data_IF_390778568958
#
_entry.id   IF_390778568958
#
_cell.length_a   1.000
_cell.length_b   1.000
_cell.length_c   1.000
_cell.angle_alpha   90.00
_cell.angle_beta   90.00
_cell.angle_gamma   90.00
#
_symmetry.space_group_name_H-M   'P 1'
#
loop_
_entity.id
_entity.type
_entity.pdbx_description
1 polymer ?
#
# COMPACT_ATOMS: atom_id res chain seq x y z
N UNK A 1 24.80 2.85 18.25
CA UNK A 1 24.30 1.17 18.44
C UNK A 1 23.65 0.79 16.65
N UNK A 2 24.02 -0.12 16.43
CA UNK A 2 23.25 -0.17 14.95
C UNK A 2 22.31 -1.80 15.53
N UNK A 3 21.17 -1.81 15.04
CA UNK A 3 20.22 -2.84 15.28
C UNK A 3 19.75 -3.65 14.03
N UNK A 4 19.97 -4.54 13.98
CA UNK A 4 18.79 -5.06 12.67
C UNK A 4 17.34 -5.48 12.85
N UNK A 5 16.65 -5.14 11.76
CA UNK A 5 15.34 -4.91 11.59
C UNK A 5 14.98 -6.70 11.10
N UNK A 6 15.72 -7.50 11.21
CA UNK A 6 15.66 -9.16 10.83
C UNK A 6 14.51 -9.39 9.47
N UNK A 7 14.16 -8.52 8.96
CA UNK A 7 13.72 -8.03 7.59
C UNK A 7 14.42 -7.37 6.14
N UNK A 8 14.14 -8.23 4.98
CA UNK A 8 14.43 -7.33 4.29
C UNK A 8 13.88 -6.22 3.79
N UNK A 9 14.24 -5.13 3.34
CA UNK A 9 14.04 -4.11 2.44
C UNK A 9 12.43 -4.69 1.69
N UNK A 10 11.53 -3.92 1.76
CA UNK A 10 10.30 -4.51 1.18
C UNK A 10 9.13 -3.41 1.09
N UNK A 11 8.11 -3.23 0.22
CA UNK A 11 7.27 -2.28 -0.23
C UNK A 11 6.04 -3.20 0.14
N UNK A 12 4.65 -2.07 0.49
CA UNK A 12 3.56 -2.57 0.36
C UNK A 12 2.63 -2.38 -0.81
N UNK A 13 1.55 -3.64 -1.20
CA UNK A 13 1.29 -3.19 -2.46
C UNK A 13 -0.57 -3.94 -2.31
N UNK A 14 -1.01 -2.22 -2.66
CA UNK A 14 -2.57 -2.30 -2.32
C UNK A 14 -3.18 -1.29 -2.95
N UNK A 15 -4.54 -0.80 -2.48
CA UNK A 15 -4.88 0.28 -2.88
C UNK A 15 -4.19 1.25 -1.89
N UNK A 16 -4.67 2.61 -2.61
CA UNK A 16 -3.70 3.99 -2.10
C UNK A 16 -2.47 4.26 -2.96
N UNK A 17 -1.86 3.41 -3.90
CA UNK A 17 -0.41 3.64 -4.68
C UNK A 17 -0.52 4.61 -5.54
N UNK A 18 -1.57 4.28 -6.06
CA UNK A 18 -1.60 5.03 -7.74
C UNK A 18 -1.73 6.81 -7.41
N UNK A 19 -2.48 7.33 -6.20
CA UNK A 19 -2.55 8.69 -6.33
C UNK A 19 -1.45 9.15 -5.21
N UNK A 20 -0.37 8.39 -4.66
CA UNK A 20 0.78 9.28 -4.08
C UNK A 20 1.66 9.25 -4.39
N UNK A 21 2.86 10.00 -3.77
CA UNK A 21 3.95 10.41 -4.46
C UNK A 21 4.97 9.51 -3.29
N UNK A 22 5.80 9.15 -3.55
CA UNK A 22 7.11 8.20 -2.65
C UNK A 22 8.73 8.66 -3.02
N UNK A 23 9.61 8.52 -1.93
CA UNK A 23 10.78 8.20 -2.24
C UNK A 23 11.06 7.01 -2.79
N UNK A 24 12.53 6.85 -2.71
CA UNK A 24 12.96 5.73 -3.35
C UNK A 24 12.86 4.64 -2.16
N UNK A 25 12.40 4.41 -0.87
CA UNK A 25 12.24 3.21 -0.28
C UNK A 25 10.45 3.50 0.35
N UNK A 26 9.97 3.97 -0.57
CA UNK A 26 7.95 4.16 -0.18
C UNK A 26 7.93 4.99 0.30
N UNK A 27 8.24 5.73 1.27
CA UNK A 27 7.72 6.68 2.08
C UNK A 27 7.04 7.99 1.70
N UNK A 28 5.75 8.14 1.97
CA UNK A 28 4.64 9.10 1.42
C UNK A 28 5.07 10.56 1.82
N UNK A 29 5.77 11.10 0.58
CA UNK A 29 6.40 12.82 0.59
C UNK A 29 5.50 13.64 1.18
N UNK A 30 4.05 13.69 0.38
CA UNK A 30 2.66 14.78 0.57
C UNK A 30 2.59 14.56 2.16
N UNK A 31 2.51 13.52 2.67
CA UNK A 31 1.77 13.04 4.19
C UNK A 31 3.28 13.51 4.76
N UNK A 32 4.38 13.23 4.88
CA UNK A 32 5.57 13.63 5.91
C UNK A 32 5.86 15.02 5.34
N UNK A 33 5.59 15.98 4.30
CA UNK A 33 5.28 17.33 4.30
C UNK A 33 4.75 17.64 5.07
N UNK A 34 3.22 17.48 4.69
CA UNK A 34 2.37 17.79 6.10
C UNK A 34 2.47 17.95 7.78
N UNK A 35 3.28 16.80 7.34
CA UNK A 35 3.63 16.68 9.16
C UNK A 35 4.91 17.43 9.42
N UNK A 36 6.20 17.38 8.69
CA UNK A 36 7.24 18.16 9.43
C UNK A 36 7.68 19.48 8.23
N UNK A 37 7.07 19.70 7.43
CA UNK A 37 7.71 20.95 6.34
C UNK A 37 8.36 20.41 5.18
N UNK A 38 8.86 21.15 4.81
CA UNK A 38 10.25 21.33 3.55
C UNK A 38 11.50 20.67 3.95
N UNK A 39 11.99 20.35 4.84
CA UNK A 39 13.16 19.39 5.23
C UNK A 39 12.61 18.25 6.03
N UNK A 40 12.91 17.11 5.01
CA UNK A 40 12.65 16.11 5.36
C UNK A 40 13.93 15.25 6.59
N UNK A 41 13.63 15.06 7.53
CA UNK A 41 14.00 14.71 8.98
C UNK A 41 14.36 13.33 8.73
N UNK A 42 15.93 12.91 9.45
CA UNK A 42 16.67 11.16 9.49
C UNK A 42 15.71 10.65 10.04
N UNK A 43 15.42 9.29 9.81
CA UNK A 43 14.47 8.67 10.97
C UNK A 43 13.20 8.42 10.60
N UNK A 44 12.19 9.53 9.65
CA UNK A 44 11.09 9.27 9.92
C UNK A 44 10.38 8.29 9.44
N UNK A 45 9.39 7.31 10.14
CA UNK A 45 8.90 6.35 9.49
C UNK A 45 7.35 6.33 9.20
N UNK A 46 7.14 6.43 8.22
CA UNK A 46 5.69 6.59 7.69
C UNK A 46 4.88 5.63 6.70
N UNK A 47 3.86 5.08 7.49
CA UNK A 47 3.07 3.98 6.01
C UNK A 47 2.77 4.34 4.66
N UNK A 48 3.33 3.52 3.96
CA UNK A 48 2.97 3.84 2.69
C UNK A 48 1.70 4.06 2.24
N UNK A 49 0.67 3.25 2.81
CA UNK A 49 -0.56 2.71 2.20
C UNK A 49 -1.52 3.61 3.78
N UNK A 50 -2.40 4.70 3.14
CA UNK A 50 -3.57 5.30 4.22
C UNK A 50 -4.10 3.84 5.05
N UNK A 51 -4.10 3.71 6.20
CA UNK A 51 -4.72 2.81 7.08
C UNK A 51 -6.12 2.32 7.73
N UNK A 52 -6.48 4.60 7.11
CA UNK A 52 -7.79 4.84 7.93
C UNK A 52 -9.05 5.37 6.47
N UNK A 53 -8.22 4.91 5.26
CA UNK A 53 -9.00 4.83 4.14
C UNK A 53 -9.67 3.79 4.13
N UNK A 54 -11.19 3.77 3.78
CA UNK A 54 -11.77 2.43 3.84
C UNK A 54 -12.04 2.34 2.23
N UNK A 55 -12.29 0.98 1.64
CA UNK A 55 -12.46 0.66 0.12
C UNK A 55 -13.55 0.50 -0.18
N UNK A 56 -14.21 -0.03 -0.84
CA UNK A 56 -15.22 -1.08 -1.52
C UNK A 56 -14.65 -1.87 -1.84
N UNK A 57 -15.05 -3.52 -1.42
CA UNK A 57 -14.32 -4.35 -2.17
C UNK A 57 -15.72 -4.82 -2.82
N UNK A 58 -15.31 -5.04 -4.39
CA UNK A 58 -16.24 -6.30 -4.61
C UNK A 58 -15.59 -7.62 -5.25
N UNK A 59 -16.43 -8.75 -4.44
CA UNK A 59 -15.55 -10.04 -4.35
C UNK A 59 -15.99 -11.08 -5.90
N UNK A 60 -15.17 -11.17 -6.35
CA UNK A 60 -15.00 -12.19 -7.92
C UNK A 60 -14.93 -13.71 -7.65
N UNK A 61 -14.63 -14.21 -6.20
CA UNK A 61 -14.68 -15.36 -5.81
C UNK A 61 -15.91 -15.89 -4.56
N UNK A 62 -16.32 -17.45 -4.41
CA UNK A 62 -17.02 -17.29 -3.51
C UNK A 62 -16.22 -17.86 -2.07
N UNK A 63 -17.30 -18.50 -1.06
CA UNK A 63 -17.00 -19.41 -0.43
C UNK A 63 -16.79 -20.90 -0.71
N UNK A 64 -15.15 -21.70 -0.64
CA UNK A 64 -15.57 -22.72 -0.84
C UNK A 64 -14.74 -22.84 -2.14
N UNK A 65 -14.14 -22.03 -2.92
CA UNK A 65 -13.45 -21.76 -4.42
C UNK A 65 -12.27 -22.33 -3.85
N UNK A 66 -11.45 -23.16 -4.58
CA UNK A 66 -9.88 -23.54 -4.68
C UNK A 66 -9.18 -21.92 -5.67
N UNK A 67 -8.11 -21.79 -4.97
CA UNK A 67 -7.44 -20.27 -5.34
C UNK A 67 -5.95 -20.93 -5.33
N UNK A 68 -5.39 -20.22 -6.14
CA UNK A 68 -3.60 -20.41 -6.06
C UNK A 68 -2.78 -18.96 -5.99
N UNK A 69 -1.81 -18.46 -5.72
CA UNK A 69 -1.03 -17.35 -6.21
C UNK A 69 -1.28 -16.88 -7.28
N UNK A 70 -1.71 -15.46 -7.41
CA UNK A 70 -2.06 -14.84 -8.44
C UNK A 70 -3.41 -14.72 -8.70
N UNK A 71 -4.15 -15.74 -8.39
CA UNK A 71 -5.79 -15.59 -8.60
C UNK A 71 -6.23 -14.34 -7.84
N UNK A 72 -7.48 -13.42 -8.76
CA UNK A 72 -8.17 -12.57 -8.20
C UNK A 72 -9.23 -13.15 -7.24
N UNK A 73 -9.56 -12.46 -5.87
CA UNK A 73 -10.02 -12.82 -4.94
C UNK A 73 -11.39 -11.78 -5.13
N UNK A 74 -11.14 -10.41 -5.59
CA UNK A 74 -12.07 -9.40 -6.17
C UNK A 74 -11.44 -7.84 -6.68
N UNK A 75 -11.87 -6.82 -6.58
CA UNK A 75 -11.35 -5.92 -6.73
C UNK A 75 -11.58 -4.60 -6.32
N UNK A 76 -11.25 -3.68 -6.25
CA UNK A 76 -11.40 -2.20 -5.59
C UNK A 76 -11.23 -0.97 -6.57
N UNK A 77 -12.65 -0.45 -5.98
CA UNK A 77 -12.35 1.32 -7.81
C UNK A 77 -10.87 2.25 -7.08
N UNK A 78 -9.84 2.01 -7.43
CA UNK A 78 -8.68 3.00 -6.63
C UNK A 78 -9.13 4.38 -7.39
N UNK A 79 -9.26 4.64 -8.80
CA UNK A 79 -8.88 5.55 -9.38
C UNK A 79 -10.25 5.66 -10.83
N UNK A 80 -10.96 6.83 -10.92
CA UNK A 80 -11.84 6.47 -12.42
C UNK A 80 -11.66 5.54 -13.39
N UNK A 81 -9.88 5.38 -13.63
CA UNK A 81 -9.80 4.80 -14.92
C UNK A 81 -9.18 3.42 -14.41
N UNK A 82 -8.79 2.89 -13.09
CA UNK A 82 -8.14 2.14 -12.71
C UNK A 82 -9.12 1.33 -11.48
N UNK A 83 -9.34 -0.16 -11.59
CA UNK A 83 -9.86 -1.04 -11.15
C UNK A 83 -8.42 -1.76 -10.51
N UNK A 84 -8.02 -1.58 -9.14
CA UNK A 84 -7.40 -2.81 -8.59
C UNK A 84 -7.54 -4.37 -8.17
N UNK A 85 -6.74 -4.90 -8.80
CA UNK A 85 -7.09 -6.24 -8.93
C UNK A 85 -6.62 -6.28 -7.60
N UNK A 86 -7.48 -7.72 -6.41
CA UNK A 86 -7.11 -8.05 -4.75
C UNK A 86 -6.73 -9.42 -5.38
N UNK A 87 -5.23 -9.69 -4.92
CA UNK A 87 -4.64 -11.18 -5.14
C UNK A 87 -4.70 -12.15 -4.14
N UNK A 88 -4.63 -13.39 -4.31
CA UNK A 88 -3.57 -14.35 -3.67
C UNK A 88 -1.95 -14.10 -3.39
N UNK A 89 -1.54 -13.53 -2.12
CA UNK A 89 -0.07 -13.66 -2.39
C UNK A 89 0.81 -14.43 -2.96
#
# INVERSE_FOLDING_TARGET
KVVSTGSPLSVELGPGLISNIYDGIQRPLDIIFRKVGHNLPKGIDEPALDREKKWEFFPSVNKGDTVIAGDFLGTVQEYEIVSHRIMVP
#
